data_IF_044735193208
#
_entry.id   IF_044735193208
#
_cell.length_a   1.000
_cell.length_b   1.000
_cell.length_c   1.000
_cell.angle_alpha   90.00
_cell.angle_beta   90.00
_cell.angle_gamma   90.00
#
_symmetry.space_group_name_H-M   'P 1'
#
loop_
_entity.id
_entity.type
_entity.pdbx_description
1 polymer ?
#
# COMPACT_ATOMS: atom_id res chain seq x y z
N UNK A 1 8.30 -10.69 -28.72
CA UNK A 1 7.66 -10.78 -27.57
C UNK A 1 8.67 -9.87 -26.92
N UNK A 2 7.87 -8.81 -25.89
CA UNK A 2 8.97 -8.12 -24.74
C UNK A 2 10.01 -8.87 -24.31
N UNK A 3 11.71 -8.33 -24.38
CA UNK A 3 12.25 -8.52 -23.46
C UNK A 3 11.99 -8.67 -22.09
N UNK A 4 12.39 -9.70 -21.11
CA UNK A 4 11.36 -9.66 -20.05
C UNK A 4 12.00 -8.59 -18.77
N UNK A 5 13.36 -8.15 -19.14
CA UNK A 5 13.85 -6.97 -18.33
C UNK A 5 12.77 -5.65 -18.76
N UNK A 6 12.40 -5.77 -20.00
CA UNK A 6 11.36 -4.35 -20.26
C UNK A 6 10.15 -4.49 -19.45
N UNK A 7 9.88 -5.75 -19.55
CA UNK A 7 8.17 -6.16 -18.29
C UNK A 7 8.34 -5.45 -17.34
N UNK A 8 9.55 -6.25 -16.31
CA UNK A 8 9.79 -5.92 -14.93
C UNK A 8 9.95 -3.98 -15.12
N UNK A 9 11.09 -3.73 -15.54
CA UNK A 9 10.91 -2.28 -15.71
C UNK A 9 9.56 -1.46 -15.57
N UNK A 10 8.95 -2.12 -16.77
CA UNK A 10 7.68 -1.06 -17.11
C UNK A 10 6.91 -1.55 -15.57
N UNK A 11 6.62 -2.79 -15.78
CA UNK A 11 5.58 -3.16 -14.06
C UNK A 11 5.82 -2.27 -12.81
N UNK A 12 7.62 -2.36 -12.85
CA UNK A 12 7.72 -1.23 -11.86
C UNK A 12 7.66 0.34 -12.15
N UNK A 13 7.72 0.78 -13.06
CA UNK A 13 7.48 2.15 -14.03
C UNK A 13 5.49 2.40 -13.39
N UNK A 14 4.82 0.83 -13.73
CA UNK A 14 3.34 1.27 -13.10
C UNK A 14 2.99 1.31 -11.16
N UNK A 15 3.84 0.39 -10.82
CA UNK A 15 4.27 0.18 -9.05
C UNK A 15 4.57 1.83 -8.47
N UNK A 16 5.13 2.43 -9.08
CA UNK A 16 5.35 3.55 -8.82
C UNK A 16 4.82 4.88 -9.31
N UNK A 17 4.08 4.53 -10.12
CA UNK A 17 2.76 5.60 -10.31
C UNK A 17 1.71 5.51 -9.74
N UNK A 18 1.16 4.18 -9.71
CA UNK A 18 -0.07 3.94 -8.47
C UNK A 18 0.33 4.02 -7.20
N UNK A 19 1.65 3.51 -6.44
CA UNK A 19 1.96 3.95 -5.14
C UNK A 19 2.12 5.99 -4.74
N UNK A 20 2.92 5.94 -5.97
CA UNK A 20 2.78 7.99 -5.84
C UNK A 20 1.54 8.43 -5.89
N UNK A 21 0.28 8.06 -6.56
CA UNK A 21 -1.30 8.36 -6.63
C UNK A 21 -1.28 8.20 -5.28
N UNK A 22 -1.36 7.13 -4.93
CA UNK A 22 -1.61 6.41 -4.00
C UNK A 22 -1.71 7.14 -2.62
N UNK A 23 -0.72 7.48 -2.71
CA UNK A 23 -0.14 8.07 -0.57
C UNK A 23 -0.42 9.68 -1.20
N UNK A 24 -0.38 10.03 -1.92
CA UNK A 24 -0.69 11.54 -1.77
C UNK A 24 -2.18 11.70 -1.63
N UNK A 25 -2.87 10.60 -2.06
CA UNK A 25 -4.35 11.03 -2.35
C UNK A 25 -5.12 10.00 -0.99
N UNK A 26 -4.39 9.20 -0.62
CA UNK A 26 -4.63 8.33 0.34
C UNK A 26 -4.69 9.21 1.97
N UNK A 27 -3.53 10.04 1.88
CA UNK A 27 -2.91 11.45 2.94
C UNK A 27 -4.26 12.84 2.26
N UNK A 28 -4.55 12.37 1.48
CA UNK A 28 -5.97 13.99 1.06
C UNK A 28 -6.53 13.33 1.43
N UNK A 29 -7.09 12.15 1.48
CA UNK A 29 -8.40 11.38 1.81
C UNK A 29 -9.02 11.09 3.77
N UNK A 30 -7.68 11.39 4.22
CA UNK A 30 -7.21 11.24 5.77
C UNK A 30 -7.43 12.77 6.16
N UNK A 31 -7.37 13.56 5.93
CA UNK A 31 -7.77 14.45 5.92
C UNK A 31 -8.85 15.08 6.67
N UNK A 32 -8.74 15.70 7.85
CA UNK A 32 -10.15 15.70 8.78
C UNK A 32 -11.00 15.80 8.39
N UNK A 33 -11.48 16.76 7.11
CA UNK A 33 -12.74 17.63 6.70
C UNK A 33 -13.34 16.31 5.15
N UNK A 34 -12.11 15.68 4.83
CA UNK A 34 -12.58 14.74 3.83
C UNK A 34 -13.11 13.05 4.66
N UNK A 35 -12.27 12.80 5.40
CA UNK A 35 -12.20 11.72 6.29
C UNK A 35 -13.20 11.23 6.76
N UNK A 36 -14.49 11.94 7.23
CA UNK A 36 -15.56 11.83 7.98
C UNK A 36 -16.69 11.33 6.83
N UNK A 37 -16.54 11.78 5.37
CA UNK A 37 -17.38 11.46 4.48
C UNK A 37 -16.62 10.23 3.49
N UNK A 38 -15.85 10.11 3.03
CA UNK A 38 -15.23 9.41 2.35
C UNK A 38 -14.64 8.54 3.07
N UNK A 39 -13.66 8.36 3.98
CA UNK A 39 -11.77 7.24 4.20
C UNK A 39 -12.75 7.04 5.35
N UNK A 40 -13.86 7.15 6.42
CA UNK A 40 -14.32 6.74 7.29
C UNK A 40 -14.32 5.09 6.87
N UNK A 41 -15.40 4.52 6.15
CA UNK A 41 -15.99 3.78 5.99
C UNK A 41 -14.92 2.51 5.58
N UNK A 42 -14.01 2.62 4.70
CA UNK A 42 -12.28 1.55 4.75
C UNK A 42 -11.90 1.39 6.46
N UNK A 43 -11.89 2.81 7.12
CA UNK A 43 -11.42 2.33 8.92
C UNK A 43 -12.36 2.28 9.49
N UNK A 44 -13.78 2.16 9.08
CA UNK A 44 -14.66 0.81 10.31
C UNK A 44 -13.92 -0.65 10.64
N UNK A 45 -13.02 -1.06 10.19
CA UNK A 45 -12.72 -2.06 10.32
C UNK A 45 -10.56 -1.54 10.70
N UNK A 46 -10.67 -2.22 12.45
CA UNK A 46 -9.38 -1.77 12.42
C UNK A 46 -8.23 -3.01 12.17
N UNK A 47 -8.81 -4.13 11.83
CA UNK A 47 -7.85 -4.86 11.54
C UNK A 47 -8.07 -5.52 10.21
N UNK A 48 -7.48 -5.24 9.20
CA UNK A 48 -8.49 -5.37 7.69
C UNK A 48 -8.36 -7.31 7.40
N UNK A 49 -9.04 -7.68 6.71
CA UNK A 49 -8.36 -8.68 5.89
C UNK A 49 -8.81 -8.35 4.49
N UNK A 50 -8.12 -9.26 3.76
CA UNK A 50 -8.18 -9.51 1.73
C UNK A 50 -9.63 -9.05 1.44
N UNK A 51 -10.51 -9.89 2.16
CA UNK A 51 -12.27 -9.24 1.40
C UNK A 51 -12.43 -7.92 1.59
N UNK A 52 -11.92 -7.45 2.99
CA UNK A 52 -12.04 -5.90 3.28
C UNK A 52 -11.27 -4.86 2.34
N UNK A 53 -10.66 -5.13 1.68
CA UNK A 53 -9.98 -4.59 0.66
C UNK A 53 -10.39 -3.63 -0.10
N UNK A 54 -11.94 -4.55 -0.76
CA UNK A 54 -12.76 -3.64 -1.55
C UNK A 54 -13.99 -2.78 -0.83
N UNK A 55 -13.68 -2.92 0.56
CA UNK A 55 -14.93 -2.77 1.06
C UNK A 55 -14.74 -0.78 1.93
N UNK A 56 -14.77 -0.16 0.70
CA UNK A 56 -14.63 1.31 1.06
C UNK A 56 -15.41 2.25 0.56
N UNK A 57 -15.83 3.29 0.42
CA UNK A 57 -16.51 4.15 0.21
C UNK A 57 -16.29 4.47 -1.62
N UNK A 58 -17.14 4.34 -2.62
CA UNK A 58 -17.19 3.68 -3.83
C UNK A 58 -15.75 5.31 -4.53
N UNK A 59 -16.54 6.50 -4.28
CA UNK A 59 -15.76 7.38 -4.48
C UNK A 59 -14.13 6.85 -3.91
N UNK A 60 -13.63 6.74 -3.19
CA UNK A 60 -12.28 6.35 -2.62
C UNK A 60 -11.70 5.33 -3.72
N UNK A 61 -12.71 4.00 -3.70
CA UNK A 61 -12.31 3.40 -4.91
C UNK A 61 -11.95 3.67 -6.25
N UNK A 62 -12.50 4.71 -6.02
CA UNK A 62 -12.84 5.49 -7.82
C UNK A 62 -11.15 6.48 -7.71
N UNK A 63 -10.95 7.59 -6.71
CA UNK A 63 -10.21 7.99 -6.38
C UNK A 63 -8.93 7.39 -6.58
N UNK A 64 -8.62 6.45 -5.68
CA UNK A 64 -7.35 5.59 -5.63
C UNK A 64 -7.16 4.85 -6.83
N UNK A 65 -8.01 3.81 -7.09
CA UNK A 65 -8.31 3.20 -8.15
C UNK A 65 -7.31 3.85 -9.52
N UNK A 66 -7.51 5.18 -9.43
CA UNK A 66 -7.25 5.73 -10.91
C UNK A 66 -6.13 6.08 -11.21
N UNK A 67 -4.81 5.74 -10.10
CA UNK A 67 -3.65 5.47 -9.98
C UNK A 67 -3.03 3.95 -10.72
N UNK A 68 -4.07 3.20 -10.76
CA UNK A 68 -3.52 1.79 -11.25
C UNK A 68 -4.03 2.25 -12.97
N UNK A 69 -5.26 2.52 -12.85
CA UNK A 69 -5.70 2.49 -14.52
C UNK A 69 -4.88 3.58 -15.62
N UNK A 70 -3.98 4.67 -14.57
CA UNK A 70 -2.54 5.81 -15.19
C UNK A 70 -1.82 4.67 -15.49
N UNK A 71 -1.01 4.09 -14.84
CA UNK A 71 -0.29 2.59 -14.90
C UNK A 71 -0.64 2.38 -16.30
N UNK A 72 -1.72 1.89 -16.26
CA UNK A 72 -2.07 0.49 -17.36
C UNK A 72 -1.95 1.63 -18.62
N UNK A 73 -2.67 2.95 -18.34
CA UNK A 73 -2.93 3.74 -20.09
C UNK A 73 -1.12 3.96 -20.48
N UNK A 74 -0.28 4.56 -19.69
CA UNK A 74 0.90 4.81 -19.70
C UNK A 74 2.20 3.86 -20.15
N UNK A 75 1.65 2.65 -19.96
CA UNK A 75 2.97 1.76 -20.03
C UNK A 75 2.67 0.01 -20.37
N UNK A 76 1.31 -0.44 -20.23
CA UNK A 76 0.80 -1.63 -20.92
C UNK A 76 0.16 -1.46 -21.81
N UNK A 77 0.82 -1.06 -23.23
CA UNK A 77 0.82 -1.40 -24.30
C UNK A 77 0.68 -2.64 -24.70
N UNK A 78 1.41 -4.06 -24.75
CA UNK A 78 1.19 -5.38 -25.19
C UNK A 78 0.17 -5.90 -24.42
N UNK A 79 -0.95 -6.82 -24.41
CA UNK A 79 -2.07 -7.85 -23.64
C UNK A 79 -1.50 -8.24 -22.05
N UNK A 80 -0.15 -8.97 -22.75
CA UNK A 80 0.52 -9.64 -21.75
C UNK A 80 1.47 -8.62 -20.52
N UNK A 81 1.61 -7.38 -20.97
CA UNK A 81 1.90 -6.46 -19.84
C UNK A 81 1.16 -5.89 -19.37
N UNK A 82 -0.26 -6.05 -19.32
CA UNK A 82 -1.30 -5.98 -18.88
C UNK A 82 -1.65 -7.13 -17.82
N UNK A 83 -1.44 -8.34 -18.33
CA UNK A 83 -1.99 -9.32 -17.29
C UNK A 83 -0.60 -9.27 -16.36
N UNK A 84 0.79 -9.06 -16.84
CA UNK A 84 1.44 -9.18 -15.50
C UNK A 84 1.29 -7.83 -14.58
N UNK A 85 0.53 -6.73 -15.06
CA UNK A 85 1.05 -5.36 -14.08
C UNK A 85 -0.46 -6.21 -13.47
N UNK A 86 -1.74 -6.01 -13.53
CA UNK A 86 -3.16 -7.23 -12.99
C UNK A 86 -2.54 -7.64 -12.29
N UNK A 87 -1.62 -9.09 -12.20
CA UNK A 87 -1.15 -9.70 -11.44
C UNK A 87 -0.03 -9.27 -10.10
N UNK A 88 0.70 -8.44 -10.69
CA UNK A 88 1.47 -7.63 -9.69
C UNK A 88 0.90 -7.27 -8.67
N UNK A 89 -0.02 -6.22 -9.18
CA UNK A 89 -1.32 -5.46 -8.49
C UNK A 89 -1.58 -6.31 -7.28
N UNK A 90 -2.70 -7.18 -7.76
CA UNK A 90 -3.59 -7.66 -6.92
C UNK A 90 -3.02 -8.31 -6.14
N UNK A 91 -1.65 -9.22 -5.82
CA UNK A 91 -0.86 -10.03 -5.14
C UNK A 91 0.47 -8.95 -4.48
N UNK A 92 0.35 -7.96 -4.68
CA UNK A 92 0.35 -6.84 -3.70
C UNK A 92 -0.28 -6.68 -3.00
N UNK A 93 -1.72 -6.23 -3.46
CA UNK A 93 -2.68 -5.47 -2.58
C UNK A 93 -3.26 -6.08 -1.79
N UNK A 94 -3.55 -7.71 -1.79
CA UNK A 94 -3.59 -8.64 -1.01
C UNK A 94 -2.90 -9.08 0.32
N UNK A 95 -1.33 -8.60 -0.23
CA UNK A 95 -0.10 -8.83 0.97
C UNK A 95 -0.52 -8.06 1.79
N UNK A 96 -0.45 -6.73 1.59
CA UNK A 96 -0.71 -5.47 2.12
C UNK A 96 -1.50 -5.39 3.54
N UNK A 97 -2.82 -6.05 2.69
CA UNK A 97 -3.95 -5.93 3.59
C UNK A 97 -4.31 -7.36 4.12
N UNK A 98 -3.64 -8.38 4.24
CA UNK A 98 -4.10 -9.67 4.27
C UNK A 98 -4.00 -9.87 6.64
N UNK A 99 -3.07 -9.00 6.97
CA UNK A 99 -2.60 -9.19 8.27
C UNK A 99 -2.32 -10.06 8.35
N UNK A 100 -1.27 -10.62 7.39
CA UNK A 100 0.05 -11.72 8.14
C UNK A 100 1.14 -10.87 7.42
N UNK A 101 1.90 -11.23 8.59
CA UNK A 101 3.26 -11.33 8.15
C UNK A 101 4.37 -12.59 7.97
N UNK A 102 4.17 -13.12 6.60
CA UNK A 102 4.40 -14.95 6.54
C UNK A 102 6.27 -14.59 6.33
N UNK A 103 6.46 -15.60 7.20
CA UNK A 103 7.91 -15.95 6.82
C UNK A 103 8.44 -16.35 5.57
N UNK A 104 9.38 -15.31 5.34
CA UNK A 104 9.93 -15.44 3.41
C UNK A 104 9.60 -14.86 3.02
N UNK A 105 7.91 -14.41 3.10
CA UNK A 105 7.32 -13.14 1.49
C UNK A 105 8.40 -12.90 0.79
N UNK A 106 8.32 -13.40 -0.78
CA UNK A 106 9.58 -12.27 -1.69
C UNK A 106 9.23 -11.09 -1.77
N UNK A 107 7.88 -10.40 -1.13
CA UNK A 107 7.45 -9.30 -1.44
C UNK A 107 8.47 -8.29 -0.39
N UNK A 108 9.04 -8.85 0.62
CA UNK A 108 9.87 -8.07 2.03
C UNK A 108 11.14 -8.24 1.38
N UNK A 109 11.86 -8.60 0.44
CA UNK A 109 12.71 -8.54 0.09
C UNK A 109 13.04 -7.15 -1.37
N UNK A 110 12.06 -6.79 -1.28
CA UNK A 110 12.05 -5.61 -3.03
C UNK A 110 12.56 -4.61 -1.53
N UNK A 111 13.24 -3.30 -2.04
CA UNK A 111 13.12 -2.47 -0.97
C UNK A 111 12.55 -1.20 -0.74
N UNK A 112 12.16 -1.01 0.06
CA UNK A 112 11.08 -0.22 0.86
C UNK A 112 9.99 -0.56 0.77
N UNK A 113 9.58 -2.23 0.42
CA UNK A 113 8.42 -2.42 0.76
C UNK A 113 7.84 -1.66 1.94
N UNK A 114 6.43 -1.70 2.10
CA UNK A 114 5.74 -1.14 3.12
C UNK A 114 4.71 -2.49 4.01
N UNK A 115 5.04 -3.53 3.56
CA UNK A 115 4.19 -5.09 3.94
C UNK A 115 2.81 -4.44 4.96
N UNK A 116 2.47 -5.67 5.37
CA UNK A 116 0.91 -5.21 6.33
C UNK A 116 1.26 -4.90 7.21
N UNK A 117 2.17 -5.22 8.14
CA UNK A 117 1.84 -4.61 9.84
C UNK A 117 2.00 -2.95 8.81
N UNK A 118 2.49 -1.95 8.03
CA UNK A 118 2.31 -0.92 7.90
C UNK A 118 1.16 -0.21 7.89
N UNK A 119 0.33 -1.39 6.93
CA UNK A 119 -0.98 -0.91 6.56
C UNK A 119 -1.95 -1.09 7.99
N UNK A 120 -1.58 -2.01 9.06
CA UNK A 120 -2.81 -2.67 9.94
C UNK A 120 -2.23 -1.17 11.07
N UNK A 121 -1.22 -1.06 11.31
CA UNK A 121 -0.30 0.05 12.43
C UNK A 121 -1.23 1.40 11.95
N UNK A 122 -1.31 1.96 10.33
CA UNK A 122 -2.06 2.94 9.74
C UNK A 122 -3.69 2.91 10.98
N UNK A 123 -4.32 1.43 10.32
CA UNK A 123 -5.70 1.40 10.42
C UNK A 123 -6.00 1.45 11.89
N UNK A 124 -5.02 1.76 12.80
CA UNK A 124 -5.26 1.40 14.14
C UNK A 124 -4.97 3.06 14.63
N UNK A 125 -3.78 3.59 14.32
CA UNK A 125 -3.85 4.71 14.36
C UNK A 125 -4.00 6.23 13.79
N UNK A 126 -4.82 5.68 12.33
CA UNK A 126 -5.48 6.68 11.40
C UNK A 126 -4.13 7.83 11.38
N UNK A 127 -3.58 7.95 11.43
CA UNK A 127 -2.65 9.17 11.36
C UNK A 127 -0.98 8.77 10.73
N UNK A 128 -0.52 9.11 9.95
CA UNK A 128 0.37 8.93 9.14
C UNK A 128 0.56 7.37 8.36
N UNK A 129 1.82 6.85 7.55
CA UNK A 129 1.96 5.78 7.48
C UNK A 129 0.69 5.39 6.14
N UNK A 130 0.82 6.18 5.05
CA UNK A 130 -0.17 6.53 3.84
C UNK A 130 0.48 6.05 2.92
N UNK A 131 1.57 4.71 3.01
CA UNK A 131 1.60 4.54 1.64
C UNK A 131 1.03 2.99 1.20
N UNK A 132 0.70 2.55 -0.03
CA UNK A 132 -0.06 1.75 -0.26
C UNK A 132 1.31 0.32 -0.35
N UNK A 133 2.46 0.40 -1.30
CA UNK A 133 3.41 -0.03 -1.85
C UNK A 133 4.50 0.20 -1.07
N UNK A 134 5.19 1.44 -0.98
CA UNK A 134 6.66 1.74 -1.18
C UNK A 134 6.96 3.00 0.32
N UNK A 135 7.38 2.80 1.18
CA UNK A 135 7.91 3.50 2.51
C UNK A 135 8.54 4.79 2.05
N UNK A 136 8.64 4.95 1.25
CA UNK A 136 9.82 5.90 0.36
C UNK A 136 9.23 7.54 1.07
N UNK A 137 8.07 7.40 0.46
CA UNK A 137 7.10 8.60 0.37
C UNK A 137 6.69 8.89 2.44
N UNK A 138 6.47 7.88 2.93
CA UNK A 138 6.38 7.98 4.14
C UNK A 138 7.73 8.24 4.82
N UNK A 139 8.89 8.19 4.28
CA UNK A 139 10.16 8.38 5.22
C UNK A 139 10.12 9.69 5.02
N UNK A 140 9.87 10.26 3.82
CA UNK A 140 10.81 11.31 2.94
C UNK A 140 9.95 12.57 3.10
N UNK A 141 8.64 12.17 4.36
CA UNK A 141 7.56 13.11 4.98
C UNK A 141 7.47 13.01 6.27
N UNK A 142 8.09 12.10 6.94
CA UNK A 142 8.26 11.83 8.50
C UNK A 142 6.96 11.26 8.49
N UNK A 143 5.98 10.59 7.72
CA UNK A 143 4.88 10.36 8.13
C UNK A 143 4.68 8.70 8.77
N UNK A 144 6.23 8.07 8.76
CA UNK A 144 6.12 6.83 9.42
C UNK A 144 6.59 6.40 10.81
N UNK A 145 7.03 8.08 11.20
CA UNK A 145 7.32 8.14 12.70
C UNK A 145 6.81 7.25 13.94
N UNK A 146 5.96 7.81 13.73
CA UNK A 146 4.95 7.07 15.04
C UNK A 146 4.99 5.44 14.65
N UNK A 147 4.96 4.93 13.91
CA UNK A 147 5.14 3.24 13.79
C UNK A 147 6.87 3.16 13.84
N UNK A 148 7.52 3.51 13.46
CA UNK A 148 9.41 3.46 13.99
C UNK A 148 9.19 3.54 15.76
N UNK A 149 8.33 4.42 16.28
CA UNK A 149 8.24 4.29 17.83
C UNK A 149 7.36 3.78 18.17
N UNK A 150 6.48 3.12 18.20
CA UNK A 150 5.94 1.41 18.49
C UNK A 150 6.57 0.31 18.17
N UNK A 151 7.87 0.41 17.07
CA UNK A 151 8.01 -0.94 17.15
C UNK A 151 9.02 -0.89 17.88
N UNK A 152 10.00 0.12 18.61
CA UNK A 152 10.65 0.12 18.83
C UNK A 152 10.40 -0.34 20.92
N UNK A 153 9.31 -0.20 21.14
CA UNK A 153 8.57 0.12 22.35
C UNK A 153 8.45 -1.49 22.22
N UNK A 154 7.70 -2.51 21.16
CA UNK A 154 7.59 -3.50 21.07
C UNK A 154 8.55 -4.48 21.44
N UNK A 155 9.84 -4.21 20.60
CA UNK A 155 10.95 -4.81 20.71
C UNK A 155 11.80 -4.71 22.11
N UNK A 156 11.68 -3.67 22.60
CA UNK A 156 12.28 -3.63 24.25
C UNK A 156 11.34 -4.01 25.52
N UNK A 157 9.79 -4.60 24.85
CA UNK A 157 8.66 -5.13 25.73
C UNK A 157 9.25 -6.50 25.36
N UNK A 158 9.44 -7.44 23.98
CA UNK A 158 10.04 -8.54 23.90
C UNK A 158 11.46 -8.94 24.63
N UNK A 159 12.85 -7.87 24.69
CA UNK A 159 13.62 -8.32 25.44
C UNK A 159 13.24 -8.45 26.80
N UNK A 160 12.16 -7.81 27.42
CA UNK A 160 12.54 -7.86 28.73
C UNK A 160 11.66 -9.44 29.21
N UNK A 161 11.37 -9.71 28.45
CA UNK A 161 9.98 -11.32 28.46
C UNK A 161 10.79 -12.52 28.24
N UNK A 162 12.30 -12.51 27.50
CA UNK A 162 13.45 -13.40 27.61
C UNK A 162 14.30 -13.31 28.37
#
# INVERSE_FOLDING_TARGET
>A
MPRWYMLLARCFGCAVIADTWHYFLHRLLNHKRIHKHIHKICHEFQAPFGMEAEYAHPLETLILGTGYIIGIMLLCDPVILLWAWVTVHLTETVDVRSGYDIPLNPLNLIPFYAGSQQHDFHHVNFIGNYASTFTWWDRLFGTDSQFIAYNEKVKKVEKKTE
#
